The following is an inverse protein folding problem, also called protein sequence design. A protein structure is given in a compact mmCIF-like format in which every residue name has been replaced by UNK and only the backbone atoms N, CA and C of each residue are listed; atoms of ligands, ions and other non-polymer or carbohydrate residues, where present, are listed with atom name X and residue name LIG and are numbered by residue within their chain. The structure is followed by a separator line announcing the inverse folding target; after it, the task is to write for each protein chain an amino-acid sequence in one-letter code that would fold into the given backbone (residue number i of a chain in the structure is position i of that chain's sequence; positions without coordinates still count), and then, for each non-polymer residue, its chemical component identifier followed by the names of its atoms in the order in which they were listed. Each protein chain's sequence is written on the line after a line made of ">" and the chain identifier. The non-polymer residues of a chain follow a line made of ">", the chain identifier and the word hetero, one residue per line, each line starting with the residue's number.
data_IF_657394554981
#
_entry.id   IF_657394554981
#
_cell.length_a   1.000
_cell.length_b   1.000
_cell.length_c   1.000
_cell.angle_alpha   90.00
_cell.angle_beta   90.00
_cell.angle_gamma   90.00
#
_symmetry.space_group_name_H-M   'P 1'
#
loop_
_entity.id
_entity.type
_entity.pdbx_description
1 polymer ?
#
# COMPACT_ATOMS: atom_id res chain seq x y z
N UNK A 1 -15.36 0.09 0.70
CA UNK A 1 -14.21 1.47 1.05
C UNK A 1 -13.42 1.90 0.18
N UNK A 2 -13.16 2.68 -0.09
CA UNK A 2 -11.94 3.19 -1.10
C UNK A 2 -10.78 3.47 -0.31
N UNK A 3 -9.76 3.08 -0.08
CA UNK A 3 -8.53 3.01 0.70
C UNK A 3 -7.68 4.22 0.11
N UNK A 4 -7.67 5.61 1.06
CA UNK A 4 -7.66 6.73 0.21
C UNK A 4 -7.15 7.88 1.47
N UNK A 5 -5.85 8.31 1.76
CA UNK A 5 -5.80 9.53 2.45
C UNK A 5 -5.75 8.36 4.15
N UNK A 6 -4.92 7.36 4.27
CA UNK A 6 -5.55 7.23 5.22
C UNK A 6 -3.67 6.72 6.15
N UNK A 7 -3.92 7.79 7.38
CA UNK A 7 -3.06 7.17 8.43
C UNK A 7 -2.88 6.22 9.07
N UNK A 8 -1.57 5.91 9.93
CA UNK A 8 -1.20 4.74 11.08
C UNK A 8 -0.02 5.39 12.01
N UNK A 9 -0.38 4.93 12.34
CA UNK A 9 0.71 5.06 14.24
C UNK A 9 0.81 4.31 15.14
N UNK A 10 1.78 3.40 15.60
CA UNK A 10 1.74 2.39 16.65
C UNK A 10 1.73 2.90 18.11
N UNK A 11 1.32 2.54 19.15
CA UNK A 11 1.74 3.36 20.52
C UNK A 11 2.70 2.32 20.70
N UNK A 12 2.96 2.52 22.45
CA UNK A 12 3.94 1.89 23.04
C UNK A 12 3.41 0.41 23.58
N UNK A 13 1.91 0.41 23.87
CA UNK A 13 1.17 -0.83 24.17
C UNK A 13 1.10 -1.54 22.91
N UNK A 14 1.63 -1.62 21.74
CA UNK A 14 1.18 -2.29 20.16
C UNK A 14 -0.17 -1.77 19.54
N UNK A 15 -1.14 -1.12 20.16
CA UNK A 15 -2.05 -0.82 19.61
C UNK A 15 -1.92 -0.09 18.08
N UNK A 16 -2.81 0.00 16.70
CA UNK A 16 -2.54 0.78 16.23
C UNK A 16 -3.62 1.43 16.10
N UNK A 17 -3.42 2.92 15.68
CA UNK A 17 -3.74 4.09 15.60
C UNK A 17 -4.10 4.68 14.17
N UNK A 18 -5.60 4.59 13.86
CA UNK A 18 -5.30 5.18 12.00
C UNK A 18 -6.81 6.95 12.54
N UNK A 19 -5.78 7.48 11.65
CA UNK A 19 -6.24 8.77 11.41
C UNK A 19 -6.31 9.16 9.94
N UNK A 20 -7.67 8.92 9.65
CA UNK A 20 -8.21 9.13 8.25
C UNK A 20 -8.75 10.89 8.11
N UNK A 21 -8.37 11.38 6.68
CA UNK A 21 -8.43 12.47 6.43
C UNK A 21 -9.92 12.93 6.92
N UNK A 22 -9.96 13.94 7.16
CA UNK A 22 -11.14 15.18 8.39
C UNK A 22 -11.65 14.59 9.12
N UNK A 23 -11.14 12.72 9.80
CA UNK A 23 -12.41 12.45 10.85
C UNK A 23 -11.08 12.56 11.98
N UNK A 24 -11.37 12.03 13.13
CA UNK A 24 -10.71 12.14 14.74
C UNK A 24 -9.80 10.69 14.37
N UNK A 25 -8.99 10.58 15.27
CA UNK A 25 -8.19 9.75 15.53
C UNK A 25 -9.20 8.31 16.23
N UNK A 26 -8.61 7.25 15.80
CA UNK A 26 -9.26 6.18 16.41
C UNK A 26 -8.46 4.98 16.44
N UNK A 27 -8.42 4.01 17.57
CA UNK A 27 -8.20 2.49 17.40
C UNK A 27 -8.60 1.99 15.98
N UNK A 28 -7.76 1.55 15.38
CA UNK A 28 -7.71 -0.17 14.84
C UNK A 28 -8.39 -1.18 15.51
N UNK A 29 -9.53 -1.75 15.18
CA UNK A 29 -10.35 -2.88 16.11
C UNK A 29 -10.66 -3.96 14.77
N UNK A 30 -11.24 -5.00 15.36
CA UNK A 30 -11.50 -6.40 14.93
C UNK A 30 -13.13 -5.52 14.06
N UNK A 31 -13.62 -4.95 14.85
CA UNK A 31 -15.38 -4.32 14.50
C UNK A 31 -15.22 -3.32 13.11
N UNK A 32 -14.03 -2.97 13.06
CA UNK A 32 -13.61 -1.97 11.94
C UNK A 32 -13.84 -2.79 10.35
N UNK A 33 -14.84 -3.67 10.80
CA UNK A 33 -15.04 -4.91 9.16
C UNK A 33 -14.65 -4.29 8.11
N UNK A 34 -15.14 -2.87 7.39
CA UNK A 34 -15.22 -2.87 6.22
C UNK A 34 -13.43 -2.37 5.52
N UNK A 35 -12.97 -1.47 6.72
CA UNK A 35 -11.42 -1.41 6.82
C UNK A 35 -10.57 -2.38 6.79
N UNK A 36 -11.13 -3.70 7.74
CA UNK A 36 -10.39 -4.30 7.77
C UNK A 36 -10.72 -5.79 6.47
N UNK A 37 -10.79 -5.17 6.08
CA UNK A 37 -11.53 -6.42 4.64
C UNK A 37 -11.12 -5.59 3.43
N UNK A 38 -11.34 -4.81 3.30
CA UNK A 38 -10.42 -3.84 2.44
C UNK A 38 -8.63 -4.06 2.38
N UNK A 39 -8.18 -3.99 3.33
CA UNK A 39 -6.91 -4.11 4.09
C UNK A 39 -6.15 -5.39 3.73
N UNK A 40 -7.33 -6.63 4.03
CA UNK A 40 -6.62 -7.67 3.92
C UNK A 40 -6.74 -8.41 2.60
N UNK A 41 -8.20 -7.77 1.73
CA UNK A 41 -7.76 -7.85 0.35
C UNK A 41 -6.12 -7.03 -0.68
N UNK A 42 -6.63 -5.89 0.46
CA UNK A 42 -5.34 -5.40 -0.70
C UNK A 42 -4.10 -5.96 -0.48
N UNK A 43 -3.54 -6.84 0.89
CA UNK A 43 -2.12 -7.25 1.25
C UNK A 43 -2.23 -8.43 0.36
N UNK A 44 -3.22 -9.44 0.48
CA UNK A 44 -3.45 -10.67 -0.41
C UNK A 44 -2.88 -10.64 -1.52
N UNK A 45 -3.62 -9.76 -1.92
CA UNK A 45 -3.75 -9.52 -3.53
C UNK A 45 -2.33 -9.13 -4.52
N UNK A 46 -2.06 -7.36 -3.34
CA UNK A 46 -0.77 -6.99 -3.89
C UNK A 46 0.53 -7.52 -3.36
N UNK A 47 0.71 -7.98 -1.74
CA UNK A 47 1.50 -8.18 -1.60
C UNK A 47 1.61 -10.30 -1.06
N UNK A 48 1.48 -10.88 -1.56
CA UNK A 48 1.29 -12.01 -1.64
C UNK A 48 2.22 -12.96 -0.88
N UNK A 49 3.46 -12.70 -0.90
CA UNK A 49 5.01 -12.88 -0.38
C UNK A 49 4.63 -12.76 1.39
N UNK A 50 3.98 -11.57 1.78
CA UNK A 50 3.70 -11.15 2.94
C UNK A 50 2.29 -11.77 3.33
N UNK A 51 1.79 -12.24 2.86
CA UNK A 51 0.42 -12.61 3.13
C UNK A 51 -0.16 -13.87 3.45
N UNK A 52 1.04 -14.85 2.71
CA UNK A 52 1.24 -16.12 3.27
C UNK A 52 1.97 -16.15 4.43
N UNK A 53 3.06 -15.94 4.78
CA UNK A 53 3.63 -15.50 5.82
C UNK A 53 2.90 -15.66 6.96
N UNK A 54 1.94 -14.31 6.65
CA UNK A 54 0.90 -13.61 7.65
C UNK A 54 -0.18 -14.48 8.15
N UNK A 55 -0.37 -15.36 7.27
CA UNK A 55 -1.52 -16.54 6.74
C UNK A 55 -0.79 -17.37 7.75
N UNK A 56 0.06 -18.07 7.78
CA UNK A 56 0.76 -19.19 8.32
C UNK A 56 1.35 -18.74 10.06
N UNK A 57 1.33 -17.46 9.81
CA UNK A 57 1.45 -17.39 11.66
C UNK A 57 0.19 -17.03 12.37
N UNK A 58 -0.68 -16.77 11.42
CA UNK A 58 -2.47 -16.66 12.21
C UNK A 58 -3.42 -17.87 12.00
N UNK A 59 -2.44 -19.02 11.43
CA UNK A 59 -3.67 -19.78 11.22
C UNK A 59 -4.69 -20.74 11.76
N UNK A 60 -3.98 -20.69 13.49
CA UNK A 60 -4.99 -21.18 14.53
C UNK A 60 -6.15 -20.23 14.64
N UNK A 61 -6.35 -19.11 13.94
CA UNK A 61 -7.20 -18.11 13.95
C UNK A 61 -8.07 -18.19 13.11
N UNK A 62 -7.94 -19.18 12.24
CA UNK A 62 -8.56 -19.08 10.44
C UNK A 62 -10.01 -19.17 10.56
N UNK A 63 -10.16 -19.64 12.10
CA UNK A 63 -12.09 -20.58 12.45
C UNK A 63 -13.04 -19.13 12.68
N UNK A 64 -12.34 -18.40 13.14
CA UNK A 64 -12.86 -17.03 13.15
C UNK A 64 -12.30 -16.11 12.31
N UNK A 65 -12.98 -16.03 11.07
CA UNK A 65 -12.85 -15.30 9.89
C UNK A 65 -12.01 -13.55 9.95
N UNK A 66 -12.80 -13.18 11.42
CA UNK A 66 -13.11 -11.73 11.36
C UNK A 66 -11.88 -11.49 11.92
N UNK A 67 -11.52 -12.52 13.27
CA UNK A 67 -10.57 -12.14 14.11
C UNK A 67 -8.85 -12.28 13.39
N UNK A 68 -9.39 -13.27 12.31
CA UNK A 68 -7.54 -13.75 11.26
C UNK A 68 -7.62 -12.75 10.50
N UNK A 69 -7.98 -12.03 10.16
CA UNK A 69 -8.78 -11.04 8.95
C UNK A 69 -7.86 -10.10 9.71
N UNK A 70 -8.44 -9.54 10.95
CA UNK A 70 -8.04 -8.58 11.64
C UNK A 70 -6.65 -9.12 12.02
N UNK A 71 -6.20 -9.61 12.72
CA UNK A 71 -4.74 -9.99 13.14
C UNK A 71 -3.38 -10.16 12.07
N UNK A 72 -3.99 -10.50 10.41
CA UNK A 72 -2.65 -10.00 9.60
C UNK A 72 -3.03 -8.66 9.69
N UNK A 73 -4.18 -7.87 9.08
CA UNK A 73 -4.65 -5.88 9.19
C UNK A 73 -3.32 -5.80 9.76
N UNK A 74 -3.70 -6.43 11.14
CA UNK A 74 -3.09 -5.32 12.62
C UNK A 74 -1.32 -5.56 12.53
N UNK A 75 -1.69 -6.92 12.20
CA UNK A 75 0.35 -7.31 12.04
C UNK A 75 1.50 -6.61 11.18
N UNK A 76 0.38 -6.49 9.53
CA UNK A 76 0.80 -5.68 8.73
C UNK A 76 1.13 -4.34 8.82
N UNK A 77 -0.16 -3.72 9.54
CA UNK A 77 0.02 -2.33 9.43
C UNK A 77 1.12 -1.68 10.71
N UNK A 78 1.37 -2.72 11.97
CA UNK A 78 2.70 -2.36 12.93
C UNK A 78 4.14 -2.65 12.33
N UNK A 79 4.03 -3.28 11.10
CA UNK A 79 5.31 -3.47 10.49
C UNK A 79 5.98 -2.62 9.49
N UNK A 80 4.98 -2.11 9.04
CA UNK A 80 4.81 -0.60 7.88
C UNK A 80 4.69 0.39 7.89
N UNK A 81 3.97 0.78 8.60
CA UNK A 81 2.62 2.20 9.11
C UNK A 81 3.10 2.42 10.75
N UNK A 82 3.99 3.36 11.18
CA UNK A 82 3.93 3.35 12.49
C UNK A 82 4.84 4.74 12.63
N UNK A 83 5.43 5.38 11.91
CA UNK A 83 5.39 6.81 12.63
C UNK A 83 4.38 7.83 11.99
N UNK A 84 3.69 9.10 12.98
CA UNK A 84 3.11 9.41 12.68
C UNK A 84 3.94 10.83 11.91
N UNK A 85 3.21 10.95 10.86
CA UNK A 85 3.67 11.49 9.80
C UNK A 85 2.93 12.74 9.21
N UNK A 86 2.38 13.99 9.56
CA UNK A 86 1.37 14.53 8.98
C UNK A 86 1.28 14.84 7.57
N UNK A 87 2.70 14.56 6.98
CA UNK A 87 3.18 14.99 5.45
C UNK A 87 2.38 13.39 4.45
N UNK A 88 3.07 12.64 5.23
CA UNK A 88 2.89 11.53 3.77
C UNK A 88 1.76 10.85 4.48
N UNK A 89 0.92 10.80 3.80
CA UNK A 89 -0.15 9.08 4.25
C UNK A 89 0.51 8.35 3.97
N UNK A 90 0.11 7.21 4.83
CA UNK A 90 0.66 5.76 4.52
C UNK A 90 -0.48 4.51 3.58
N UNK A 91 -1.40 5.77 2.91
CA UNK A 91 -2.38 5.26 2.09
C UNK A 91 -2.89 6.73 1.46
N UNK A 92 -1.87 6.67 0.06
CA UNK A 92 -2.13 7.99 -0.54
C UNK A 92 -3.52 7.90 -0.87
N UNK A 93 -4.05 8.80 -1.77
CA UNK A 93 -4.99 8.97 -2.46
C UNK A 93 -5.83 8.38 -3.70
N UNK A 94 -5.10 7.21 -4.31
CA UNK A 94 -5.02 6.16 -4.94
C UNK A 94 -5.20 5.28 -4.48
N UNK A 95 -5.03 4.95 -3.08
CA UNK A 95 -4.75 3.23 -2.36
C UNK A 95 -4.01 2.68 -2.58
N UNK A 96 -2.74 3.45 -3.24
CA UNK A 96 -1.04 3.05 -2.65
C UNK A 96 -0.67 2.89 -1.18
N UNK A 97 0.26 2.08 -1.20
CA UNK A 97 1.02 1.72 0.21
C UNK A 97 2.17 2.23 0.30
N UNK A 98 2.18 3.64 0.90
CA UNK A 98 3.84 4.38 1.31
C UNK A 98 3.88 3.50 2.74
N UNK A 99 5.21 2.62 2.63
CA UNK A 99 5.48 1.88 3.36
C UNK A 99 6.92 2.44 4.16
N UNK A 100 6.92 2.75 5.62
CA UNK A 100 7.72 3.17 6.36
C UNK A 100 9.00 2.31 6.52
N UNK A 101 10.62 2.91 7.11
CA UNK A 101 11.37 1.83 7.97
C UNK A 101 10.88 1.85 9.52
N UNK A 102 9.58 1.83 9.91
CA UNK A 102 9.21 1.26 11.51
C UNK A 102 10.62 1.04 12.67
N UNK A 103 10.24 1.99 13.56
CA UNK A 103 11.79 1.30 14.56
C UNK A 103 10.57 0.24 15.29
N UNK A 104 11.15 -1.06 14.80
CA UNK A 104 11.23 -2.32 15.31
C UNK A 104 11.98 -2.16 16.42
N UNK A 105 11.51 -2.94 17.82
CA UNK A 105 12.24 -3.56 18.55
C UNK A 105 13.09 -4.78 18.44
N UNK A 106 12.52 -5.74 17.36
CA UNK A 106 13.06 -6.98 16.69
C UNK A 106 14.08 -7.08 15.68
N UNK A 107 14.44 -5.30 15.29
CA UNK A 107 15.03 -5.73 13.69
C UNK A 107 16.38 -6.10 13.98
N UNK A 108 17.29 -7.27 12.89
CA UNK A 108 17.96 -8.27 13.24
C UNK A 108 17.65 -9.33 13.67
N UNK A 109 16.34 -9.40 14.65
CA UNK A 109 16.42 -10.75 15.23
C UNK A 109 15.09 -11.66 14.83
N UNK A 110 14.09 -10.46 13.77
CA UNK A 110 12.90 -11.06 13.89
C UNK A 110 12.57 -12.21 12.50
N UNK A 111 12.25 -13.13 12.84
CA UNK A 111 12.07 -14.31 11.61
C UNK A 111 11.22 -13.70 10.68
N UNK A 112 10.53 -12.73 10.91
CA UNK A 112 9.57 -12.21 9.81
C UNK A 112 10.36 -10.95 8.89
N UNK A 113 11.72 -10.48 9.64
CA UNK A 113 12.15 -9.62 8.95
C UNK A 113 12.51 -9.42 7.21
N UNK A 114 12.26 -8.44 6.81
CA UNK A 114 12.31 -8.40 4.89
C UNK A 114 11.18 -9.28 4.26
N UNK A 115 10.43 -9.68 5.16
CA UNK A 115 8.99 -10.68 4.72
C UNK A 115 7.93 -9.86 4.56
N UNK A 116 7.59 -9.87 6.40
CA UNK A 116 6.48 -8.71 6.67
C UNK A 116 6.51 -7.49 6.67
N UNK A 117 7.49 -6.90 7.18
CA UNK A 117 7.94 -5.74 6.72
C UNK A 117 8.77 -5.88 5.67
N UNK A 118 8.95 -4.46 4.86
CA UNK A 118 9.61 -4.13 3.83
C UNK A 118 8.78 -5.18 2.74
N UNK A 119 7.54 -5.73 2.33
CA UNK A 119 6.72 -6.50 1.39
C UNK A 119 7.05 -5.90 0.00
N UNK A 120 7.29 -7.03 -0.53
CA UNK A 120 7.56 -7.31 -2.47
C UNK A 120 6.14 -7.26 -2.40
N UNK A 121 5.67 -6.25 -3.37
CA UNK A 121 5.12 -5.93 -4.51
C UNK A 121 4.49 -7.11 -5.61
N UNK A 122 3.87 -7.89 -6.22
CA UNK A 122 3.70 -8.19 -6.86
C UNK A 122 3.18 -7.38 -8.35
N UNK A 123 3.94 -7.05 -8.95
CA UNK A 123 3.87 -6.13 -10.22
C UNK A 123 4.69 -5.76 -11.00
N UNK A 124 4.74 -5.89 -12.46
CA UNK A 124 5.87 -5.40 -13.29
C UNK A 124 6.10 -4.29 -13.37
N UNK A 125 5.51 -3.47 -12.81
CA UNK A 125 5.96 -2.30 -12.53
C UNK A 125 6.84 -1.82 -11.31
N UNK A 126 7.90 -1.03 -11.67
CA UNK A 126 8.53 -0.22 -10.50
C UNK A 126 7.63 0.41 -9.95
N UNK A 127 7.72 0.73 -8.19
CA UNK A 127 7.14 1.56 -7.72
C UNK A 127 6.65 3.13 -8.01
N UNK A 128 7.96 3.59 -8.76
CA UNK A 128 8.73 4.83 -10.08
C UNK A 128 7.35 4.92 -10.85
N UNK A 129 7.15 3.53 -11.24
CA UNK A 129 6.47 3.19 -12.53
C UNK A 129 4.48 3.07 -12.17
N UNK A 130 4.69 2.74 -11.36
CA UNK A 130 3.51 2.78 -10.75
C UNK A 130 2.71 4.22 -10.17
N UNK A 131 3.93 5.40 -9.72
CA UNK A 131 3.09 6.33 -9.36
C UNK A 131 2.66 7.16 -10.86
N UNK A 132 3.41 6.96 -11.35
CA UNK A 132 3.31 7.43 -13.16
C UNK A 132 2.09 7.48 -13.37
N UNK A 133 1.91 5.72 -13.51
CA UNK A 133 0.48 4.94 -14.11
C UNK A 133 -0.79 5.84 -13.50
N UNK A 134 -0.52 5.55 -12.17
CA UNK A 134 -1.77 6.49 -11.30
C UNK A 134 -1.91 8.16 -12.29
N UNK A 135 -1.00 8.76 -12.07
CA UNK A 135 -1.15 10.32 -11.98
C UNK A 135 -1.52 10.01 -13.83
N UNK A 136 -1.29 9.80 -14.44
CA UNK A 136 -1.39 9.42 -15.89
C UNK A 136 -3.20 8.90 -16.20
N UNK A 137 -3.41 8.16 -15.08
CA UNK A 137 -4.93 7.71 -15.21
C UNK A 137 -5.67 8.55 -14.17
N UNK A 138 -5.08 9.91 -13.44
CA UNK A 138 -6.17 10.65 -13.03
C UNK A 138 -5.92 12.00 -14.55
N UNK A 139 -5.64 11.86 -15.24
CA UNK A 139 -5.24 13.22 -16.44
C UNK A 139 -4.26 13.79 -16.32
N UNK A 140 -3.47 13.31 -15.86
CA UNK A 140 -2.64 14.74 -15.44
C UNK A 140 -1.72 14.31 -16.65
N UNK A 141 -0.82 15.33 -17.17
CA UNK A 141 0.05 16.14 -18.08
C UNK A 141 1.45 15.40 -18.10
N UNK A 142 2.58 15.52 -18.84
CA UNK A 142 3.39 14.68 -18.21
C UNK A 142 4.45 15.81 -17.36
N UNK A 143 3.87 17.27 -17.74
CA UNK A 143 4.23 18.72 -16.77
C UNK A 143 3.87 18.29 -15.44
N UNK A 144 2.64 18.04 -15.21
CA UNK A 144 1.65 18.11 -13.99
C UNK A 144 2.67 17.05 -13.10
N UNK A 145 2.70 15.82 -14.06
CA UNK A 145 3.60 14.45 -13.35
C UNK A 145 4.82 14.77 -12.74
N UNK A 146 5.88 16.00 -13.84
CA UNK A 146 7.51 16.10 -13.28
C UNK A 146 7.16 17.20 -11.80
N UNK A 147 6.17 18.00 -12.08
CA UNK A 147 6.30 18.87 -10.96
C UNK A 147 5.88 18.07 -9.54
N UNK A 148 4.60 17.44 -9.26
CA UNK A 148 4.03 16.38 -8.45
C UNK A 148 5.21 15.57 -7.99
N UNK A 149 5.98 14.97 -8.89
CA UNK A 149 7.21 13.70 -8.52
C UNK A 149 8.21 14.67 -8.37
N UNK A 150 8.50 16.18 -8.46
CA UNK A 150 9.59 16.47 -8.14
C UNK A 150 10.68 16.03 -9.10
N UNK A 151 10.34 15.33 -10.44
CA UNK A 151 11.60 15.24 -11.57
C UNK A 151 11.16 16.06 -12.74
N UNK A 152 11.91 15.68 -13.82
CA UNK A 152 12.27 16.23 -15.36
C UNK A 152 11.21 15.35 -15.64
N UNK A 153 10.32 15.82 -17.03
CA UNK A 153 9.30 15.76 -18.09
C UNK A 153 10.11 14.44 -18.97
N UNK A 154 10.92 14.96 -19.52
CA UNK A 154 12.16 14.18 -19.94
C UNK A 154 12.17 12.24 -19.28
N UNK A 155 12.38 12.55 -17.42
CA UNK A 155 12.18 11.37 -16.49
C UNK A 155 11.01 10.67 -16.59
N UNK A 156 9.45 11.49 -16.52
CA UNK A 156 8.19 11.22 -16.68
C UNK A 156 8.11 10.25 -17.99
N UNK A 157 8.59 10.70 -19.43
CA UNK A 157 8.12 10.20 -20.78
C UNK A 157 9.15 8.79 -20.65
N UNK A 158 9.97 8.80 -20.04
CA UNK A 158 11.39 7.85 -20.01
C UNK A 158 10.17 6.85 -19.15
N UNK A 159 9.68 6.81 -17.99
CA UNK A 159 8.87 5.87 -17.35
C UNK A 159 7.51 5.76 -18.15
N UNK A 160 6.69 6.24 -18.86
CA UNK A 160 5.82 6.01 -19.80
C UNK A 160 6.06 5.43 -20.84
N UNK A 161 6.95 5.31 -21.17
CA UNK A 161 8.32 4.27 -22.69
C UNK A 161 8.14 2.99 -22.14
N UNK A 162 8.82 3.07 -20.54
CA UNK A 162 9.07 1.52 -19.53
C UNK A 162 7.79 0.69 -19.60
N UNK A 163 6.81 1.49 -18.69
CA UNK A 163 5.63 0.56 -18.68
C UNK A 163 4.64 0.20 -19.90
N UNK A 164 4.56 1.38 -20.94
CA UNK A 164 4.39 0.29 -22.63
C UNK A 164 5.49 -0.50 -22.46
N UNK A 165 6.05 -0.42 -22.48
CA UNK A 165 7.30 -1.69 -22.97
C UNK A 165 7.30 -3.39 -21.97
N UNK A 166 7.01 -2.70 -21.19
CA UNK A 166 7.10 -3.83 -19.38
C UNK A 166 5.39 -4.39 -19.67
N UNK A 167 4.16 -3.85 -20.15
CA UNK A 167 2.97 -4.20 -20.39
C UNK A 167 2.43 -4.38 -21.79
N UNK A 168 3.24 -4.31 -22.63
CA UNK A 168 3.09 -4.59 -23.97
C UNK A 168 1.95 -3.57 -24.73
N UNK A 169 1.74 -2.18 -23.89
CA UNK A 169 0.96 -1.41 -24.44
C UNK A 169 1.13 -0.26 -25.61
N UNK A 170 0.27 0.03 -26.31
CA UNK A 170 0.99 0.70 -27.33
C UNK A 170 -0.13 2.02 -27.10
N UNK A 171 -0.78 2.75 -26.16
CA UNK A 171 -0.98 3.80 -25.76
C UNK A 171 -1.77 4.72 -24.82
N UNK A 172 -1.55 5.59 -24.27
CA UNK A 172 -1.88 6.23 -23.30
C UNK A 172 -3.17 5.69 -22.22
N UNK A 173 -4.15 5.50 -23.72
CA UNK A 173 -5.19 4.99 -23.02
C UNK A 173 -5.51 3.90 -22.69
N UNK A 174 -4.70 2.62 -23.44
CA UNK A 174 -4.35 1.48 -22.95
C UNK A 174 -3.66 1.00 -21.72
N UNK A 175 -2.92 2.48 -21.50
CA UNK A 175 -2.19 2.71 -19.85
C UNK A 175 -3.06 2.78 -18.63
N UNK A 176 -3.87 3.63 -19.22
CA UNK A 176 -4.87 3.85 -18.03
C UNK A 176 -5.78 2.67 -17.79
N UNK A 177 -6.46 2.00 -18.60
CA UNK A 177 -7.11 1.19 -18.94
C UNK A 177 -6.53 -0.12 -18.12
N UNK A 178 -5.41 -0.58 -18.69
CA UNK A 178 -4.78 -1.43 -17.11
C UNK A 178 -4.63 -1.15 -16.16
N UNK A 179 -4.66 0.39 -15.47
CA UNK A 179 -4.58 0.50 -14.29
C UNK A 179 -5.46 0.69 -13.33
N UNK A 180 -6.36 1.06 -14.38
CA UNK A 180 -8.12 1.09 -13.95
C UNK A 180 -8.60 -0.42 -13.60
N UNK A 181 -8.05 -1.39 -14.28
CA UNK A 181 -8.51 -2.80 -14.48
C UNK A 181 -7.43 -3.95 -14.05
N UNK A 182 -6.30 -3.65 -13.93
CA UNK A 182 -5.41 -4.91 -12.95
C UNK A 182 -4.78 -3.93 -11.12
N UNK A 183 -4.57 -2.55 -11.24
CA UNK A 183 -3.88 -2.12 -10.22
C UNK A 183 -4.96 -1.09 -9.58
N UNK A 184 -5.58 -0.54 -9.88
CA UNK A 184 -6.96 0.48 -8.52
C UNK A 184 -7.41 -0.61 -8.26
N UNK A 185 -7.45 -2.35 -8.32
CA UNK A 185 -8.63 -3.15 -8.13
C UNK A 185 -9.32 -2.58 -6.43
#
# INVERSE_FOLDING_TARGET
>A
MALSNIEFYSTPDGEVMIKEHNHPVRKLEETNRDLVQTLFITIRDRYPVAFERLSELYSKSERNRNHFEYKIVHRFARCNFGEYDQQNYDIDRHGSFQFEEVRCPLRGECQDEGVICKPQLDSKLSFRELEVIALVADGLQAAEIADELSISTATVNRHRENIKAKLKLKTVGQMVNYYLTNIKK
#
